data_IF_563628287392
#
_entry.id   IF_563628287392
#
_cell.length_a   1.000
_cell.length_b   1.000
_cell.length_c   1.000
_cell.angle_alpha   90.00
_cell.angle_beta   90.00
_cell.angle_gamma   90.00
#
_symmetry.space_group_name_H-M   'P 1'
#
loop_
_entity.id
_entity.type
_entity.pdbx_description
1 polymer ?
#
# COMPACT_ATOMS: atom_id res chain seq x y z
N UNK A 1 -3.73 0.31 0.44
CA UNK A 1 -2.73 -0.34 0.79
C UNK A 1 -2.52 -0.82 -0.32
N UNK A 2 -1.31 -1.53 -0.55
CA UNK A 2 -0.80 -2.64 -1.12
C UNK A 2 -1.22 -3.71 -0.24
N UNK A 3 -1.69 -5.54 -1.63
CA UNK A 3 -1.46 -6.17 -0.45
C UNK A 3 0.08 -6.89 0.03
N UNK A 4 0.45 -6.06 0.09
CA UNK A 4 2.28 -6.57 0.27
C UNK A 4 2.65 -6.12 1.52
N UNK A 5 2.18 -5.73 2.46
CA UNK A 5 1.77 -4.98 3.87
C UNK A 5 1.23 -6.12 4.60
N UNK A 6 0.19 -6.55 4.07
CA UNK A 6 -0.64 -7.76 4.63
C UNK A 6 0.31 -9.22 4.86
N UNK A 7 0.68 -9.44 3.26
CA UNK A 7 1.73 -10.55 3.21
C UNK A 7 2.61 -10.69 4.10
N UNK A 8 4.01 -9.39 4.19
CA UNK A 8 4.74 -9.12 5.39
C UNK A 8 4.47 -9.06 6.43
N UNK A 9 3.43 -8.98 7.03
CA UNK A 9 2.99 -9.15 8.14
C UNK A 9 2.87 -10.52 8.67
N UNK A 10 1.82 -10.97 7.68
CA UNK A 10 1.38 -12.75 7.90
C UNK A 10 3.04 -13.44 7.81
N UNK A 11 3.56 -13.33 7.21
CA UNK A 11 4.93 -14.25 7.13
C UNK A 11 6.01 -13.70 8.71
N UNK A 12 5.98 -11.85 9.24
CA UNK A 12 6.24 -12.22 9.60
C UNK A 12 5.91 -12.81 10.96
N UNK A 13 4.79 -12.81 11.10
CA UNK A 13 3.86 -13.80 12.06
C UNK A 13 4.47 -14.94 12.31
N UNK A 14 4.68 -15.90 11.00
CA UNK A 14 4.83 -17.06 11.05
C UNK A 14 6.30 -17.08 11.44
N UNK A 15 7.29 -15.91 10.91
CA UNK A 15 8.64 -16.11 10.97
C UNK A 15 8.68 -16.26 12.64
N UNK A 16 8.48 -15.02 13.44
CA UNK A 16 8.67 -15.50 14.94
C UNK A 16 7.75 -15.66 15.21
N UNK A 17 6.71 -16.51 14.70
CA UNK A 17 5.99 -17.83 15.60
C UNK A 17 4.81 -16.86 16.81
N UNK A 18 4.59 -15.86 16.29
CA UNK A 18 4.06 -15.09 17.05
C UNK A 18 2.38 -15.66 16.90
N UNK A 19 1.49 -15.67 17.85
CA UNK A 19 0.14 -15.98 18.02
C UNK A 19 -0.99 -14.97 17.36
N UNK A 20 -1.78 -15.27 16.42
CA UNK A 20 -2.46 -14.75 15.48
C UNK A 20 -3.60 -14.07 16.05
N UNK A 21 -4.04 -14.52 17.34
CA UNK A 21 -4.61 -14.11 18.62
C UNK A 21 -4.13 -12.77 18.79
N UNK A 22 -3.06 -12.69 19.42
CA UNK A 22 -2.48 -11.46 19.63
C UNK A 22 -2.37 -10.57 18.77
N UNK A 23 -2.37 -10.57 17.41
CA UNK A 23 -2.69 -9.89 16.30
C UNK A 23 -3.96 -8.85 16.13
N UNK A 24 -3.99 -7.79 15.93
CA UNK A 24 -5.01 -6.63 15.42
C UNK A 24 -4.28 -6.63 14.48
N UNK A 25 -5.58 -6.40 13.26
CA UNK A 25 -5.29 -5.47 11.94
C UNK A 25 -6.19 -4.39 11.73
N UNK A 26 -5.78 -3.07 11.77
CA UNK A 26 -6.25 -2.03 11.35
C UNK A 26 -5.69 -1.86 9.76
N UNK A 27 -7.24 -1.61 9.10
CA UNK A 27 -7.29 -1.53 7.73
C UNK A 27 -8.32 0.08 7.28
N UNK A 28 -7.77 0.46 5.96
CA UNK A 28 -7.99 1.80 6.05
C UNK A 28 -8.63 1.69 4.36
N UNK A 29 -8.94 2.85 4.18
CA UNK A 29 -9.46 3.30 2.74
C UNK A 29 -10.49 1.70 2.19
N UNK A 30 -11.19 1.23 2.58
CA UNK A 30 -12.35 -0.51 2.23
C UNK A 30 -11.05 -1.57 1.55
N UNK A 31 -10.12 -1.52 2.09
CA UNK A 31 -9.22 -2.40 2.64
C UNK A 31 -9.88 -3.71 2.53
N UNK A 32 -9.87 -4.86 2.12
CA UNK A 32 -10.24 -6.32 2.10
C UNK A 32 -9.29 -7.06 2.54
N UNK A 33 -9.49 -7.78 3.80
CA UNK A 33 -7.85 -8.73 3.55
C UNK A 33 -8.23 -10.18 2.59
N UNK A 34 -7.14 -10.47 1.62
CA UNK A 34 -7.58 -11.21 0.72
C UNK A 34 -8.06 -12.90 1.20
N UNK A 35 -9.01 -13.42 0.27
CA UNK A 35 -10.27 -14.32 0.98
C UNK A 35 -9.46 -15.26 1.43
N UNK A 36 -8.08 -16.17 1.88
CA UNK A 36 -7.99 -16.78 1.75
C UNK A 36 -7.13 -16.87 3.30
N UNK A 37 -7.07 -15.61 3.63
CA UNK A 37 -6.95 -15.59 5.61
C UNK A 37 -8.03 -14.60 6.06
N UNK A 38 -9.10 -14.63 5.44
CA UNK A 38 -10.48 -13.78 6.26
C UNK A 38 -10.61 -14.63 7.56
N UNK A 39 -10.95 -15.87 6.92
CA UNK A 39 -11.49 -17.06 8.37
C UNK A 39 -10.01 -16.93 9.15
N UNK A 40 -9.20 -16.64 8.84
CA UNK A 40 -7.82 -16.72 9.71
C UNK A 40 -7.63 -15.50 11.15
N UNK A 41 -8.16 -14.56 9.95
CA UNK A 41 -7.59 -13.14 10.88
C UNK A 41 -9.21 -12.55 11.65
N UNK A 42 -9.17 -13.30 12.41
CA UNK A 42 -10.88 -12.70 13.33
C UNK A 42 -10.91 -11.44 13.87
N UNK A 43 -9.53 -10.83 14.11
CA UNK A 43 -9.29 -9.21 14.60
C UNK A 43 -9.06 -8.41 13.61
N UNK A 44 -9.86 -8.24 13.00
CA UNK A 44 -9.78 -6.91 11.92
C UNK A 44 -10.45 -5.91 11.80
N UNK A 45 -10.45 -4.48 12.31
CA UNK A 45 -10.89 -2.99 12.34
C UNK A 45 -10.68 -2.49 10.87
N UNK A 46 -12.43 -2.39 10.74
CA UNK A 46 -11.78 -1.19 9.78
C UNK A 46 -12.09 0.31 10.68
N UNK A 47 -11.38 0.90 9.89
CA UNK A 47 -11.19 2.26 10.34
C UNK A 47 -11.67 3.53 9.32
N UNK A 48 -12.91 4.36 9.28
CA UNK A 48 -13.28 5.38 8.55
C UNK A 48 -11.78 6.94 8.72
N UNK A 49 -11.26 6.54 9.63
CA UNK A 49 -10.14 7.32 9.84
C UNK A 49 -9.65 7.93 9.11
N UNK A 50 -10.12 8.94 7.85
CA UNK A 50 -9.11 9.51 7.12
C UNK A 50 -7.93 10.21 7.27
N UNK A 51 -7.05 9.62 7.65
CA UNK A 51 -5.40 10.61 7.71
C UNK A 51 -5.20 11.51 6.87
N UNK A 52 -4.95 11.62 5.75
CA UNK A 52 -4.81 12.46 4.68
C UNK A 52 -5.03 13.44 4.92
N UNK A 53 -6.07 14.02 5.11
CA UNK A 53 -6.69 15.64 5.31
C UNK A 53 -6.80 16.32 6.88
N UNK A 54 -5.62 15.55 7.57
CA UNK A 54 -6.32 16.05 9.17
C UNK A 54 -5.78 17.39 9.26
N UNK A 55 -4.35 17.27 8.72
CA UNK A 55 -3.27 18.53 8.87
C UNK A 55 -3.69 19.63 7.33
N UNK A 56 -4.37 19.12 7.05
CA UNK A 56 -4.89 20.04 5.40
C UNK A 56 -5.98 20.97 6.26
N UNK A 57 -6.65 20.38 6.49
CA UNK A 57 -8.53 20.89 7.50
C UNK A 57 -8.32 21.52 8.36
N UNK A 58 -6.82 21.09 9.48
CA UNK A 58 -6.59 22.31 10.80
C UNK A 58 -7.16 23.55 10.57
N UNK A 59 -6.26 23.84 9.36
CA UNK A 59 -5.98 25.34 8.87
C UNK A 59 -7.36 26.13 8.43
N UNK A 60 -8.07 25.39 7.79
CA UNK A 60 -9.44 25.53 7.27
C UNK A 60 -10.01 26.12 8.68
N UNK A 61 -9.84 26.50 9.85
CA UNK A 61 -10.36 27.02 11.04
C UNK A 61 -12.07 26.20 11.56
N UNK A 62 -12.34 25.97 10.90
CA UNK A 62 -13.50 25.32 11.51
C UNK A 62 -13.49 23.47 12.09
N UNK A 63 -12.22 22.83 11.64
CA UNK A 63 -11.80 21.46 12.06
C UNK A 63 -11.43 21.04 13.16
N UNK A 64 -11.37 22.07 13.68
CA UNK A 64 -10.33 21.92 15.31
C UNK A 64 -11.09 20.87 15.62
N UNK A 65 -12.21 21.40 16.41
CA UNK A 65 -12.61 19.82 16.86
C UNK A 65 -13.60 19.03 16.24
N UNK A 66 -13.52 18.86 15.23
CA UNK A 66 -13.55 17.61 14.06
C UNK A 66 -12.44 16.51 14.30
N UNK A 67 -11.49 17.39 14.32
CA UNK A 67 -9.69 16.61 14.31
C UNK A 67 -9.97 16.08 16.11
N UNK A 68 -10.35 16.94 17.05
CA UNK A 68 -9.96 16.56 18.21
C UNK A 68 -11.32 15.23 18.57
N UNK A 69 -12.34 15.81 17.72
CA UNK A 69 -13.20 14.31 17.91
C UNK A 69 -12.37 13.03 17.21
N UNK A 70 -11.95 13.41 16.07
CA UNK A 70 -11.59 12.07 15.20
C UNK A 70 -9.83 11.19 16.21
N UNK A 71 -9.77 12.04 16.96
CA UNK A 71 -8.12 11.85 17.55
C UNK A 71 -9.07 11.19 18.88
N UNK A 72 -10.10 11.57 19.43
CA UNK A 72 -10.54 11.00 20.89
C UNK A 72 -11.30 9.59 19.47
N UNK A 73 -12.14 9.55 19.25
CA UNK A 73 -12.90 8.28 18.38
C UNK A 73 -11.73 7.14 18.20
N UNK A 74 -10.69 7.62 17.56
CA UNK A 74 -9.25 6.75 16.95
C UNK A 74 -8.90 6.07 18.50
N UNK A 75 -8.71 7.17 19.24
CA UNK A 75 -7.98 6.64 20.65
C UNK A 75 -8.72 5.31 21.23
N UNK A 76 -10.55 5.69 21.82
CA UNK A 76 -10.76 4.84 22.13
C UNK A 76 -11.27 3.72 21.34
N UNK A 77 -11.56 3.79 19.90
CA UNK A 77 -11.41 2.69 19.14
C UNK A 77 -10.21 1.62 19.22
N UNK A 78 -8.96 2.28 19.48
CA UNK A 78 -7.61 1.45 20.10
C UNK A 78 -7.80 0.35 21.28
N UNK A 79 -8.06 1.48 22.25
CA UNK A 79 -7.95 0.92 23.46
C UNK A 79 -8.81 -0.01 24.07
N UNK A 80 -10.30 0.23 23.11
CA UNK A 80 -11.10 -0.84 23.14
C UNK A 80 -10.87 -2.10 22.55
N UNK A 81 -9.90 -2.12 21.88
CA UNK A 81 -8.92 -3.35 21.42
C UNK A 81 -7.98 -3.89 21.93
N UNK A 82 -6.90 -3.23 22.07
CA UNK A 82 -5.65 -3.30 23.14
C UNK A 82 -6.16 -3.62 24.42
N UNK A 83 -6.92 -3.02 25.52
CA UNK A 83 -7.73 -3.05 26.64
C UNK A 83 -6.36 -2.77 27.54
N UNK A 84 -5.27 -1.81 27.22
CA UNK A 84 -4.42 -1.72 28.26
C UNK A 84 -2.92 -2.29 27.94
N UNK A 85 -2.85 -3.24 27.27
CA UNK A 85 -2.05 -4.07 26.97
C UNK A 85 -1.06 -3.41 26.26
N UNK A 86 0.61 -3.84 26.94
CA UNK A 86 1.71 -3.19 26.24
C UNK A 86 1.48 -3.81 24.29
N UNK A 87 1.74 -3.00 23.37
CA UNK A 87 1.93 -3.64 22.22
C UNK A 87 3.19 -3.01 21.14
N UNK A 88 3.03 -3.33 20.10
CA UNK A 88 4.32 -3.35 19.17
C UNK A 88 3.26 -3.25 17.79
N UNK A 89 3.40 -1.31 17.23
CA UNK A 89 3.06 -0.78 15.90
C UNK A 89 3.71 -1.60 14.84
N UNK A 90 3.38 -1.86 13.91
CA UNK A 90 3.55 -2.29 12.44
C UNK A 90 2.98 -1.30 11.50
N UNK A 91 4.29 -0.90 10.67
CA UNK A 91 3.11 0.26 9.71
C UNK A 91 3.79 0.43 8.54
N UNK A 92 3.31 0.79 7.46
CA UNK A 92 4.14 0.90 5.90
C UNK A 92 4.31 2.64 6.19
N UNK A 93 4.27 3.26 7.05
CA UNK A 93 4.47 4.78 6.83
C UNK A 93 4.52 5.53 7.84
N UNK A 94 5.52 5.81 8.23
CA UNK A 94 5.28 6.81 9.68
C UNK A 94 4.95 8.10 9.41
N UNK A 95 4.73 8.46 8.20
CA UNK A 95 4.52 10.49 8.25
C UNK A 95 3.03 10.21 8.34
N UNK A 96 2.24 9.49 8.66
CA UNK A 96 0.55 9.51 8.74
C UNK A 96 0.04 9.54 10.30
N UNK A 97 -1.10 10.54 10.30
CA UNK A 97 -1.73 10.51 11.44
C UNK A 97 -1.88 9.02 12.24
N UNK A 98 -2.43 8.59 11.58
CA UNK A 98 -2.60 7.05 12.65
C UNK A 98 -1.08 6.55 12.72
N UNK A 99 -0.22 6.80 12.47
CA UNK A 99 1.45 6.28 12.57
C UNK A 99 1.73 7.17 14.00
N UNK A 100 1.68 8.21 13.59
CA UNK A 100 1.46 9.16 15.07
C UNK A 100 0.66 9.05 15.82
N UNK A 101 -0.26 9.19 15.92
CA UNK A 101 -1.03 8.27 17.26
C UNK A 101 -0.86 6.94 18.02
N UNK A 102 -0.91 6.25 17.01
CA UNK A 102 0.00 4.79 17.77
C UNK A 102 1.10 4.88 18.54
N UNK A 103 2.23 5.37 18.20
CA UNK A 103 3.61 5.51 18.64
C UNK A 103 3.45 6.70 19.87
N UNK A 104 2.40 7.23 19.76
CA UNK A 104 2.03 8.23 21.31
C UNK A 104 1.32 7.88 22.19
N UNK A 105 1.07 6.51 22.21
CA UNK A 105 -0.13 5.85 23.92
C UNK A 105 1.08 5.68 24.31
N UNK A 106 0.74 5.31 25.85
CA UNK A 106 1.83 5.31 26.39
C UNK A 106 1.79 3.68 26.54
N UNK A 107 1.42 2.32 26.40
CA UNK A 107 1.69 0.86 26.05
C UNK A 107 1.79 0.35 24.42
N UNK A 108 2.09 1.73 23.88
CA UNK A 108 3.10 1.40 22.63
C UNK A 108 4.08 1.23 23.41
N UNK A 109 5.05 -0.19 23.07
CA UNK A 109 6.38 -0.24 23.53
C UNK A 109 7.24 -0.10 22.31
N UNK A 110 7.01 -0.13 20.98
CA UNK A 110 7.59 -0.12 19.53
C UNK A 110 6.93 0.16 18.63
N UNK A 111 7.56 0.86 17.49
CA UNK A 111 7.19 -0.03 16.02
C UNK A 111 7.97 0.19 14.66
N UNK A 112 7.93 -0.73 14.27
CA UNK A 112 8.22 -1.06 13.00
C UNK A 112 7.99 -0.32 11.97
N UNK A 113 8.39 -0.43 10.50
CA UNK A 113 7.98 0.18 9.49
C UNK A 113 8.42 -1.07 8.47
N UNK A 114 7.56 -1.43 7.62
CA UNK A 114 6.78 -2.31 7.07
C UNK A 114 6.89 -1.63 5.58
N UNK A 115 7.65 -2.44 4.33
CA UNK A 115 8.09 -2.11 2.97
C UNK A 115 6.75 -1.60 2.64
N UNK A 116 6.62 -0.44 1.78
CA UNK A 116 5.37 -0.18 1.04
C UNK A 116 5.83 0.24 -0.79
N UNK A 117 6.00 -0.92 -1.07
CA UNK A 117 6.56 -0.74 -2.60
C UNK A 117 7.48 -0.13 -2.94
N UNK A 118 7.35 0.88 -4.22
CA UNK A 118 8.75 1.45 -4.81
C UNK A 118 8.44 2.92 -3.80
N UNK A 119 8.36 3.42 -2.81
CA UNK A 119 8.75 4.35 -1.69
C UNK A 119 9.52 4.28 -0.74
N UNK A 120 9.69 3.08 -0.49
CA UNK A 120 10.81 2.04 0.22
C UNK A 120 12.20 2.24 -0.60
N UNK A 121 12.25 2.25 -1.50
CA UNK A 121 13.87 1.86 -2.32
C UNK A 121 14.37 3.53 -2.95
N UNK A 122 13.50 4.59 -2.04
CA UNK A 122 13.77 6.14 -2.39
C UNK A 122 14.94 5.96 -1.71
N UNK A 123 16.41 6.53 -2.35
CA UNK A 123 17.72 6.93 -1.68
C UNK A 123 17.62 8.65 -0.93
N UNK A 124 16.56 8.87 -1.12
CA UNK A 124 16.44 10.09 -0.21
C UNK A 124 15.33 10.62 0.69
N UNK A 125 15.47 11.38 1.38
CA UNK A 125 14.46 11.62 3.01
C UNK A 125 14.23 12.64 2.41
N UNK A 126 12.39 12.49 2.25
CA UNK A 126 11.94 13.81 1.72
C UNK A 126 11.12 14.15 3.53
N UNK A 127 11.99 15.78 3.48
CA UNK A 127 11.05 16.17 4.93
C UNK A 127 9.70 16.57 4.53
N UNK A 128 8.67 16.41 5.46
CA UNK A 128 7.09 16.39 5.32
C UNK A 128 6.74 17.68 5.23
N UNK A 129 7.64 18.81 5.58
CA UNK A 129 7.14 19.85 5.90
C UNK A 129 8.63 21.12 5.18
N UNK A 130 8.43 21.69 3.69
CA UNK A 130 9.38 22.43 3.29
C UNK A 130 8.67 23.44 3.42
N UNK A 131 9.85 24.75 3.62
CA UNK A 131 8.88 26.25 3.51
C UNK A 131 8.85 26.88 4.25
N UNK A 132 8.20 28.37 4.09
CA UNK A 132 7.48 28.60 5.34
C UNK A 132 5.88 28.11 5.85
N UNK A 133 5.34 27.14 4.78
CA UNK A 133 4.15 26.32 5.15
C UNK A 133 4.53 25.49 6.61
N UNK A 134 6.00 24.55 6.43
CA UNK A 134 6.73 24.12 7.56
C UNK A 134 6.63 24.63 8.48
N UNK A 135 7.52 25.78 8.66
CA UNK A 135 7.33 26.70 9.69
C UNK A 135 6.33 26.72 10.37
N UNK A 136 5.05 27.29 9.62
CA UNK A 136 3.60 27.52 10.15
C UNK A 136 3.69 26.39 10.76
N UNK A 137 3.15 25.23 9.86
CA UNK A 137 3.10 24.08 10.68
C UNK A 137 3.60 23.51 12.31
N UNK A 138 4.82 23.89 12.38
CA UNK A 138 5.57 23.06 13.07
C UNK A 138 5.23 23.91 14.75
N UNK A 139 5.22 25.36 13.95
CA UNK A 139 5.10 26.35 15.13
C UNK A 139 4.21 26.50 16.08
N UNK A 140 3.10 26.89 15.01
CA UNK A 140 1.43 26.89 15.51
C UNK A 140 0.35 25.60 16.05
N UNK A 141 0.83 24.55 14.99
CA UNK A 141 -0.52 23.54 15.06
C UNK A 141 0.80 22.47 15.67
N UNK A 142 1.45 22.05 16.02
CA UNK A 142 2.53 21.45 16.94
C UNK A 142 2.35 21.54 18.41
N UNK A 143 1.90 22.73 18.83
CA UNK A 143 2.12 23.10 20.36
C UNK A 143 0.28 22.30 21.11
N UNK A 144 -0.65 22.62 19.62
CA UNK A 144 -2.07 22.31 19.87
C UNK A 144 -2.22 20.54 19.58
N UNK A 145 -1.43 20.27 19.11
CA UNK A 145 -1.66 18.97 18.51
C UNK A 145 -0.53 17.89 18.47
N UNK A 146 0.31 17.88 19.58
CA UNK A 146 1.71 17.28 19.68
C UNK A 146 2.09 15.59 19.10
N UNK A 147 0.52 15.22 19.50
CA UNK A 147 0.46 13.97 19.07
C UNK A 147 0.78 13.73 17.19
N UNK A 148 0.16 14.40 16.57
CA UNK A 148 0.39 14.66 15.28
C UNK A 148 1.55 14.56 14.58
N UNK A 149 2.61 15.76 15.52
CA UNK A 149 3.90 15.70 15.02
C UNK A 149 5.35 15.34 15.11
N UNK A 150 5.04 13.65 16.23
CA UNK A 150 6.27 13.31 16.18
C UNK A 150 7.17 12.96 15.58
N UNK A 151 6.72 12.62 14.15
CA UNK A 151 7.29 12.19 13.18
C UNK A 151 7.56 13.08 12.16
N UNK A 152 8.95 13.85 11.98
CA UNK A 152 9.31 14.96 11.45
C UNK A 152 10.04 14.70 9.78
N UNK A 153 10.13 13.53 9.79
CA UNK A 153 10.71 13.10 8.13
C UNK A 153 9.85 11.86 8.01
N UNK A 154 9.69 12.30 6.66
CA UNK A 154 8.50 11.46 5.51
C UNK A 154 8.65 10.38 5.28
N UNK A 155 10.04 9.55 5.72
CA UNK A 155 10.09 7.86 5.77
C UNK A 155 10.68 7.52 6.80
N UNK A 156 11.54 7.48 8.10
CA UNK A 156 11.91 6.96 8.92
C UNK A 156 12.71 8.06 10.09
N UNK A 157 12.16 8.03 10.68
CA UNK A 157 12.71 8.61 12.09
C UNK A 157 13.26 7.77 13.05
N UNK A 158 14.59 6.98 12.76
CA UNK A 158 15.47 6.20 13.38
C UNK A 158 15.76 7.15 15.09
N UNK A 159 15.55 8.08 14.84
CA UNK A 159 16.11 8.88 16.50
C UNK A 159 15.64 8.81 17.78
N UNK A 160 13.89 7.95 16.99
CA UNK A 160 12.77 8.23 18.15
C UNK A 160 13.01 7.17 19.58
N UNK A 161 12.52 7.23 20.21
CA UNK A 161 12.83 5.57 21.07
C UNK A 161 12.39 4.72 21.27
N UNK A 162 11.03 4.67 20.25
CA UNK A 162 10.13 3.55 20.21
C UNK A 162 10.47 2.88 19.03
N UNK A 163 11.52 3.45 18.17
CA UNK A 163 11.73 2.93 16.58
C UNK A 163 12.93 1.51 16.60
N UNK A 164 11.95 0.71 16.51
CA UNK A 164 12.62 -0.59 16.31
C UNK A 164 12.81 -1.28 15.40
N UNK A 165 12.80 -1.13 14.18
CA UNK A 165 13.95 -1.10 12.89
C UNK A 165 12.60 -1.28 11.50
N UNK A 166 12.95 -1.54 10.43
CA UNK A 166 12.61 -1.72 9.12
C UNK A 166 12.58 -3.01 8.85
N UNK A 167 10.98 -3.76 8.37
CA UNK A 167 10.75 -4.62 7.95
C UNK A 167 10.55 -4.69 5.99
N UNK A 168 11.78 -5.70 5.42
CA UNK A 168 11.74 -5.54 4.05
C UNK A 168 11.44 -7.35 3.46
N UNK A 169 11.20 -6.65 2.02
CA UNK A 169 11.49 -8.26 0.90
C UNK A 169 12.78 -8.50 0.76
N UNK A 170 13.71 -7.63 0.59
CA UNK A 170 15.32 -7.45 0.02
C UNK A 170 16.32 -6.29 0.52
N UNK A 171 17.64 -6.51 0.21
CA UNK A 171 18.63 -5.82 0.98
C UNK A 171 18.48 -4.35 0.21
N UNK A 172 17.66 -4.44 -0.77
CA UNK A 172 17.77 -2.98 -1.74
C UNK A 172 16.46 -2.19 -1.12
N UNK A 173 15.49 -2.52 -0.31
CA UNK A 173 14.34 -1.74 0.27
C UNK A 173 15.54 -0.60 1.88
N UNK A 174 14.97 -0.05 1.81
CA UNK A 174 15.12 1.00 2.88
C UNK A 174 17.01 1.69 2.48
N UNK A 175 17.25 2.27 1.48
CA UNK A 175 18.75 1.94 1.64
C UNK A 175 19.80 2.94 2.23
N UNK A 176 18.78 4.05 3.11
CA UNK A 176 19.37 4.52 4.37
C UNK A 176 19.79 4.19 5.39
N UNK A 177 18.94 3.20 5.55
CA UNK A 177 18.45 2.40 7.03
C UNK A 177 18.89 0.75 7.14
N UNK A 178 19.45 0.67 6.14
CA UNK A 178 19.98 -0.69 6.32
C UNK A 178 20.74 -1.59 6.94
N UNK A 179 21.11 -0.74 8.35
CA UNK A 179 21.51 -1.11 9.80
C UNK A 179 20.59 -1.16 10.58
N UNK A 180 19.46 -1.12 9.94
CA UNK A 180 17.79 -1.13 11.10
C UNK A 180 17.07 -2.10 10.47
N UNK A 181 17.54 -2.85 9.50
CA UNK A 181 16.26 -3.60 8.21
C UNK A 181 16.65 -4.76 8.26
N UNK A 182 15.58 -5.64 8.72
CA UNK A 182 15.61 -7.18 8.83
C UNK A 182 15.00 -7.25 7.20
N UNK A 183 15.52 -8.62 6.40
CA UNK A 183 15.08 -8.60 5.43
C UNK A 183 14.47 -10.12 5.58
N UNK A 184 13.26 -10.14 5.85
CA UNK A 184 12.54 -11.28 5.65
C UNK A 184 12.28 -11.95 4.19
N UNK A 185 12.84 -12.06 3.06
CA UNK A 185 12.27 -12.36 1.53
C UNK A 185 10.70 -12.31 1.27
N UNK A 186 10.44 -12.54 0.09
CA UNK A 186 8.99 -12.50 -0.64
C UNK A 186 8.26 -13.29 0.19
N UNK A 187 6.93 -12.37 0.63
CA UNK A 187 5.90 -12.54 1.42
C UNK A 187 5.07 -13.47 0.68
N UNK A 188 5.27 -13.83 -0.58
CA UNK A 188 4.11 -14.37 -1.61
C UNK A 188 3.70 -15.45 -1.49
N UNK A 189 2.88 -16.47 -2.00
CA UNK A 189 2.54 -17.49 -1.91
C UNK A 189 1.52 -17.73 -3.31
N UNK A 190 2.35 -18.74 -4.24
CA UNK A 190 1.97 -19.80 -5.70
C UNK A 190 0.71 -19.56 -5.14
N UNK A 191 -0.26 -18.59 -6.08
CA UNK A 191 -1.62 -18.89 -6.36
C UNK A 191 -2.32 -19.14 -7.62
N UNK A 192 -2.86 -20.20 -8.41
CA UNK A 192 -2.90 -20.20 -9.32
C UNK A 192 -4.22 -19.69 -9.97
N UNK A 193 -4.01 -19.64 -11.35
CA UNK A 193 -5.30 -18.71 -11.68
C UNK A 193 -6.11 -19.73 -12.31
N UNK A 194 -7.41 -19.42 -12.54
CA UNK A 194 -8.37 -21.09 -13.25
C UNK A 194 -7.99 -21.31 -14.85
N UNK A 195 -7.60 -19.90 -15.07
CA UNK A 195 -6.52 -20.48 -16.75
C UNK A 195 -5.37 -20.19 -16.37
N UNK A 196 -4.59 -20.54 -17.14
CA UNK A 196 -3.01 -20.18 -17.46
C UNK A 196 -2.73 -19.33 -18.33
N UNK A 197 -2.20 -17.91 -17.88
CA UNK A 197 -2.29 -16.79 -18.98
C UNK A 197 -0.69 -17.06 -19.33
N UNK A 198 -0.80 -16.58 -20.66
CA UNK A 198 0.74 -15.84 -21.49
C UNK A 198 1.55 -15.11 -20.90
N UNK A 199 0.42 -13.71 -20.52
CA UNK A 199 0.32 -12.84 -20.00
C UNK A 199 -0.22 -12.67 -18.94
N UNK A 200 0.21 -11.26 -18.00
CA UNK A 200 -0.19 -10.64 -16.94
C UNK A 200 -0.40 -9.28 -17.57
N UNK A 201 -1.47 -8.30 -17.38
CA UNK A 201 -0.81 -6.98 -17.63
C UNK A 201 -2.17 -6.11 -16.23
N UNK A 202 -1.08 -5.27 -15.55
CA UNK A 202 -1.95 -4.57 -14.92
C UNK A 202 -2.22 -3.21 -15.21
N UNK A 203 -3.03 -3.25 -15.38
CA UNK A 203 -3.91 -1.23 -15.92
C UNK A 203 -3.33 -0.54 -14.98
N UNK A 204 -2.67 0.06 -15.16
CA UNK A 204 -2.47 1.17 -13.86
C UNK A 204 -3.56 2.49 -13.79
N UNK A 205 -3.66 3.45 -12.41
CA UNK A 205 -4.36 3.91 -12.84
C UNK A 205 -3.88 6.14 -13.49
N UNK A 206 -3.90 5.37 -14.84
CA UNK A 206 -3.27 6.09 -15.68
C UNK A 206 -4.01 7.27 -15.70
N UNK A 207 -5.35 7.35 -15.20
CA UNK A 207 -6.65 8.72 -15.12
C UNK A 207 -5.65 9.86 -14.37
N UNK A 208 -4.98 9.53 -13.26
CA UNK A 208 -4.76 10.17 -12.28
C UNK A 208 -3.28 11.46 -12.46
N UNK A 209 -3.04 10.81 -13.86
CA UNK A 209 -1.60 11.98 -14.25
C UNK A 209 -1.73 12.23 -15.58
N UNK A 210 -2.54 11.76 -16.34
CA UNK A 210 -2.93 11.77 -17.72
C UNK A 210 -4.23 12.47 -18.54
N UNK A 211 -4.24 12.80 -19.60
CA UNK A 211 -5.57 12.72 -20.15
C UNK A 211 -6.16 11.84 -20.77
N UNK A 212 -7.41 11.91 -21.02
CA UNK A 212 -8.38 10.04 -21.42
C UNK A 212 -7.22 9.82 -22.91
N UNK A 213 -6.86 10.65 -23.89
CA UNK A 213 -6.67 10.58 -24.50
C UNK A 213 -5.24 9.88 -24.93
N UNK A 214 -4.47 10.36 -24.05
CA UNK A 214 -3.04 9.47 -23.46
C UNK A 214 -2.63 8.69 -23.21
N UNK A 215 -3.88 8.27 -22.45
CA UNK A 215 -4.06 7.07 -21.85
C UNK A 215 -4.93 5.99 -22.60
N UNK A 216 -5.80 6.37 -23.62
CA UNK A 216 -6.27 5.75 -24.89
C UNK A 216 -4.89 5.46 -25.45
N UNK A 217 -4.35 6.41 -26.27
CA UNK A 217 -2.99 5.73 -26.95
C UNK A 217 -2.12 4.96 -26.37
N UNK A 218 -1.57 5.40 -24.90
CA UNK A 218 -1.20 4.27 -23.97
C UNK A 218 -1.71 3.12 -24.04
N UNK A 219 -2.55 2.61 -24.06
CA UNK A 219 -3.18 1.19 -23.98
C UNK A 219 -3.59 1.06 -25.64
N UNK A 220 -3.64 1.32 -26.28
CA UNK A 220 -4.25 0.97 -27.91
C UNK A 220 -2.33 0.86 -28.02
N UNK A 221 -1.04 1.30 -27.83
CA UNK A 221 0.42 0.97 -28.03
C UNK A 221 0.64 -0.49 -27.22
N UNK A 222 0.06 -0.40 -25.86
CA UNK A 222 0.22 -2.05 -25.83
C UNK A 222 -0.41 -2.91 -26.53
N UNK A 223 -1.48 -2.95 -26.64
CA UNK A 223 -1.97 -3.76 -27.55
C UNK A 223 -1.67 -3.97 -28.24
N UNK A 224 -1.31 -3.25 -29.34
CA UNK A 224 -0.09 -3.70 -30.87
C UNK A 224 0.93 -4.52 -30.12
N UNK A 225 1.44 -3.85 -29.05
CA UNK A 225 2.87 -4.66 -28.66
C UNK A 225 2.41 -6.16 -28.24
N UNK A 226 1.31 -6.20 -27.30
CA UNK A 226 0.77 -7.37 -26.79
C UNK A 226 0.23 -8.45 -28.01
N UNK A 227 -0.37 -8.13 -29.24
CA UNK A 227 -1.14 -9.17 -30.12
C UNK A 227 0.09 -9.21 -31.00
N UNK A 228 1.16 -8.58 -31.13
CA UNK A 228 2.06 -8.98 -31.66
C UNK A 228 3.19 -10.11 -31.24
N UNK A 229 3.09 -10.63 -30.13
CA UNK A 229 3.96 -11.29 -29.42
C UNK A 229 2.92 -12.80 -29.46
N UNK A 230 2.05 -13.22 -30.14
CA UNK A 230 1.32 -14.46 -30.38
C UNK A 230 0.71 -14.73 -29.08
N UNK A 231 0.30 -14.32 -28.08
CA UNK A 231 -0.46 -14.89 -27.00
C UNK A 231 -1.72 -15.13 -27.21
N UNK A 232 -2.11 -16.18 -26.61
CA UNK A 232 -3.49 -16.67 -26.63
C UNK A 232 -4.44 -16.06 -25.57
N UNK A 233 -4.05 -16.18 -24.32
CA UNK A 233 -4.84 -15.81 -23.24
C UNK A 233 -3.87 -14.83 -22.46
N UNK A 234 -4.65 -13.75 -21.56
CA UNK A 234 -3.92 -12.68 -21.31
C UNK A 234 -4.91 -12.06 -19.96
N UNK A 235 -4.63 -12.70 -18.79
CA UNK A 235 -5.04 -11.93 -17.39
C UNK A 235 -4.90 -10.36 -17.31
N UNK A 236 -5.95 -10.00 -17.33
CA UNK A 236 -5.08 -8.07 -16.38
C UNK A 236 -5.76 -7.77 -15.36
N UNK A 237 -5.49 -6.61 -14.68
CA UNK A 237 -6.11 -6.37 -13.33
C UNK A 237 -6.05 -4.80 -13.44
N UNK A 238 -7.35 -4.10 -13.28
CA UNK A 238 -7.33 -2.48 -12.67
C UNK A 238 -6.31 -2.09 -11.24
N UNK A 239 -5.93 -0.71 -11.67
CA UNK A 239 -5.29 -0.27 -10.16
C UNK A 239 -6.80 -0.56 -9.01
N UNK A 240 -6.78 -0.99 -7.91
CA UNK A 240 -7.30 -0.91 -6.88
C UNK A 240 -8.56 0.42 -7.07
N UNK A 241 -7.89 1.44 -6.73
CA UNK A 241 -8.90 2.65 -7.10
C UNK A 241 -9.22 3.11 -8.26
N UNK A 242 -9.20 1.97 -9.68
CA UNK A 242 -10.20 2.01 -10.10
C UNK A 242 -11.77 0.81 -9.97
N UNK A 243 -11.72 0.35 -9.23
CA UNK A 243 -12.83 -0.09 -8.64
C UNK A 243 -13.76 0.74 -7.52
N UNK A 244 -13.45 1.39 -7.06
CA UNK A 244 -14.10 2.85 -6.24
C UNK A 244 -15.37 3.52 -7.17
N UNK A 245 -16.64 3.30 -6.18
CA UNK A 245 -18.20 3.51 -7.04
C UNK A 245 -17.86 4.72 -7.77
N UNK A 246 -16.93 5.57 -6.64
CA UNK A 246 -16.95 6.89 -7.47
C UNK A 246 -16.27 7.31 -8.87
N UNK A 247 -15.86 6.12 -9.44
CA UNK A 247 -14.90 5.92 -10.62
C UNK A 247 -15.47 5.03 -11.98
N UNK A 248 -16.74 4.50 -11.42
CA UNK A 248 -17.35 3.36 -12.23
C UNK A 248 -17.38 3.71 -13.56
N UNK A 249 -17.39 4.53 -14.05
CA UNK A 249 -17.09 5.61 -15.78
C UNK A 249 -15.93 5.13 -16.09
N UNK A 250 -15.00 5.53 -15.09
CA UNK A 250 -13.18 4.97 -16.02
C UNK A 250 -13.24 3.68 -15.73
N UNK A 251 -13.52 2.90 -15.17
CA UNK A 251 -13.66 1.24 -15.10
C UNK A 251 -14.19 1.22 -16.29
N UNK A 252 -15.48 1.45 -16.85
CA UNK A 252 -16.25 1.21 -18.09
C UNK A 252 -15.76 1.82 -19.21
N UNK A 253 -14.95 2.68 -19.39
CA UNK A 253 -14.15 3.00 -20.25
C UNK A 253 -13.01 2.38 -20.49
N UNK A 254 -12.21 2.06 -19.66
CA UNK A 254 -10.62 1.18 -19.88
C UNK A 254 -11.55 0.18 -20.47
N UNK A 255 -12.49 -0.53 -19.48
CA UNK A 255 -12.72 -2.01 -19.96
C UNK A 255 -12.91 -1.82 -21.67
N UNK A 256 -13.89 -1.09 -21.91
CA UNK A 256 -14.16 -0.52 -23.35
C UNK A 256 -12.80 -0.42 -24.59
N UNK A 257 -11.99 -0.07 -23.72
CA UNK A 257 -10.35 0.04 -24.37
C UNK A 257 -9.67 -0.92 -24.89
N UNK A 258 -9.79 -2.01 -23.59
CA UNK A 258 -9.17 -3.15 -23.61
C UNK A 258 -9.82 -4.21 -24.56
N UNK A 259 -11.25 -3.93 -24.65
CA UNK A 259 -11.84 -4.93 -25.63
C UNK A 259 -11.59 -4.56 -27.00
N UNK A 260 -11.45 -3.25 -27.06
CA UNK A 260 -11.43 -3.08 -28.39
C UNK A 260 -10.28 -3.00 -29.60
N UNK A 261 -8.66 -3.40 -28.56
CA UNK A 261 -8.04 -3.14 -28.71
C UNK A 261 -7.03 -4.54 -28.43
N UNK A 262 -7.39 -5.29 -28.00
CA UNK A 262 -6.99 -6.39 -27.59
C UNK A 262 -7.17 -7.70 -27.99
N UNK A 263 -6.43 -8.50 -28.92
CA UNK A 263 -6.86 -9.72 -29.48
C UNK A 263 -7.06 -10.30 -28.97
N UNK A 264 -5.94 -11.09 -27.85
CA UNK A 264 -6.42 -12.49 -26.94
C UNK A 264 -7.13 -12.83 -26.55
N UNK A 265 -7.80 -14.09 -25.70
CA UNK A 265 -8.45 -13.81 -24.94
C UNK A 265 -8.56 -13.01 -23.84
N UNK A 266 -9.09 -12.57 -23.40
CA UNK A 266 -9.08 -12.13 -21.99
C UNK A 266 -9.90 -11.91 -20.74
N UNK A 267 -9.09 -12.00 -19.25
CA UNK A 267 -9.83 -12.38 -18.40
C UNK A 267 -9.40 -11.41 -17.41
N UNK A 268 -10.34 -10.80 -16.76
CA UNK A 268 -10.17 -9.67 -15.78
C UNK A 268 -10.01 -10.51 -14.81
N UNK A 269 -8.88 -9.95 -14.06
CA UNK A 269 -9.00 -10.69 -12.37
C UNK A 269 -9.78 -9.95 -11.29
N UNK A 270 -10.39 -10.77 -10.52
CA UNK A 270 -10.92 -9.84 -9.11
C UNK A 270 -10.25 -8.96 -8.89
N UNK A 271 -10.74 -7.90 -7.84
CA UNK A 271 -10.06 -6.93 -7.04
C UNK A 271 -9.52 -7.76 -6.12
N UNK A 272 -9.52 -8.63 -5.40
CA UNK A 272 -9.00 -9.38 -4.60
C UNK A 272 -8.19 -10.43 -4.71
N UNK A 273 -7.93 -10.94 -6.16
CA UNK A 273 -6.70 -11.39 -6.71
C UNK A 273 -5.62 -10.81 -6.73
N UNK A 274 -4.19 -10.85 -5.60
CA UNK A 274 -2.98 -10.27 -5.57
C UNK A 274 -2.45 -11.00 -7.55
N UNK A 275 -1.73 -10.09 -7.79
CA UNK A 275 -1.22 -10.21 -9.06
C UNK A 275 0.23 -11.06 -8.53
N UNK A 276 0.73 -10.33 -7.68
CA UNK A 276 2.23 -11.26 -7.15
C UNK A 276 2.06 -12.74 -6.85
N UNK A 277 1.31 -13.20 -6.48
CA UNK A 277 0.92 -14.71 -5.87
C UNK A 277 0.88 -15.22 -7.39
N UNK A 278 0.12 -14.83 -7.94
CA UNK A 278 -0.19 -15.72 -9.51
C UNK A 278 1.03 -15.10 -10.62
N UNK A 279 1.89 -14.05 -10.08
CA UNK A 279 3.07 -14.17 -11.03
C UNK A 279 3.85 -15.31 -10.44
N UNK A 280 3.65 -15.67 -9.08
CA UNK A 280 4.53 -16.55 -8.44
C UNK A 280 4.40 -17.62 -9.17
N UNK A 281 2.92 -18.12 -9.24
CA UNK A 281 2.30 -19.34 -9.59
C UNK A 281 2.59 -19.75 -10.90
N UNK A 282 2.58 -18.62 -12.47
CA UNK A 282 2.69 -19.05 -13.67
C UNK A 282 3.78 -18.51 -14.38
N UNK A 283 4.92 -17.91 -13.86
CA UNK A 283 5.52 -17.28 -14.18
C UNK A 283 5.89 -16.96 -15.90
N UNK A 284 4.65 -16.19 -16.17
CA UNK A 284 3.92 -15.70 -17.56
C UNK A 284 5.02 -14.25 -17.82
N UNK A 285 4.99 -13.48 -18.99
CA UNK A 285 5.06 -12.14 -18.97
C UNK A 285 4.52 -11.35 -18.27
N UNK A 286 4.69 -9.97 -17.64
CA UNK A 286 4.63 -9.37 -16.88
C UNK A 286 4.36 -7.78 -17.15
N UNK A 287 3.51 -7.03 -17.73
CA UNK A 287 3.35 -5.43 -18.45
C UNK A 287 2.45 -4.77 -17.07
N UNK A 288 3.28 -3.68 -16.91
CA UNK A 288 2.74 -2.34 -16.36
C UNK A 288 3.58 -1.21 -16.49
N UNK A 289 2.67 -0.07 -15.88
CA UNK A 289 3.45 1.14 -16.30
C UNK A 289 4.18 1.72 -15.49
N UNK A 290 3.59 1.78 -14.41
CA UNK A 290 4.71 2.40 -12.77
C UNK A 290 3.84 1.35 -11.60
N UNK A 291 4.38 0.13 -11.51
CA UNK A 291 4.06 -0.33 -10.53
C UNK A 291 5.31 -1.08 -9.76
N UNK A 292 5.30 -0.93 -8.28
CA UNK A 292 6.21 -2.08 -7.20
C UNK A 292 6.18 -3.34 -7.34
N UNK A 293 4.87 -3.76 -8.13
CA UNK A 293 5.05 -5.15 -8.67
C UNK A 293 6.14 -5.06 -9.44
N UNK A 294 6.73 -4.74 -10.66
CA UNK A 294 7.96 -4.65 -10.93
C UNK A 294 9.21 -5.47 -10.58
N UNK A 295 9.62 -4.69 -9.18
CA UNK A 295 10.24 -5.13 -8.53
C UNK A 295 10.65 -6.42 -8.21
N UNK A 296 9.18 -6.80 -7.23
CA UNK A 296 9.17 -8.30 -7.18
C UNK A 296 8.71 -9.36 -7.66
N UNK A 297 8.48 -9.11 -9.64
CA UNK A 297 8.42 -9.31 -10.98
C UNK A 297 9.86 -10.11 -11.09
N UNK A 298 10.90 -8.43 -10.81
CA UNK A 298 12.02 -9.25 -11.37
C UNK A 298 12.78 -9.88 -10.47
N UNK A 299 12.60 -10.00 -8.84
CA UNK A 299 12.94 -10.50 -8.23
C UNK A 299 12.53 -12.04 -8.08
N UNK A 300 11.33 -12.35 -8.41
CA UNK A 300 10.67 -13.88 -8.71
C UNK A 300 11.16 -14.42 -10.45
N UNK A 301 12.31 -13.66 -11.05
CA UNK A 301 12.59 -14.05 -12.37
C UNK A 301 11.54 -13.98 -13.50
N UNK A 302 10.73 -13.34 -13.29
CA UNK A 302 9.47 -13.00 -14.33
C UNK A 302 9.77 -11.98 -15.11
N UNK A 303 9.91 -11.87 -16.35
CA UNK A 303 10.02 -11.10 -17.33
C UNK A 303 8.92 -9.72 -17.29
N UNK A 304 9.53 -8.87 -17.35
CA UNK A 304 8.80 -7.43 -16.78
C UNK A 304 9.01 -6.20 -17.51
N UNK A 305 7.55 -6.05 -18.29
CA UNK A 305 8.15 -5.25 -19.36
C UNK A 305 7.30 -3.69 -18.67
N UNK A 306 7.75 -2.66 -19.12
CA UNK A 306 7.30 -1.34 -18.86
C UNK A 306 6.29 -0.58 -20.11
N UNK A 307 5.36 -0.19 -19.86
CA UNK A 307 4.35 0.35 -21.19
C UNK A 307 4.03 1.80 -21.06
N UNK A 308 4.86 2.50 -20.16
CA UNK A 308 5.02 4.03 -20.22
C UNK A 308 6.23 5.27 -21.36
#
# INVERSE_FOLDING_TARGET
SSHLAFYLCNKLIQTDSISIEDCVFFTSRDYNIPKEYQSIYTHVIKTSYNVSSTKGRIFAGWKFWDTLKNIRTFDKLVDDHIKGEDFIWYTQICYNDICNLMVTKKNCVGYYIIEDGSGSYKKKNETTFKGLRGVLYHTLLKPLFPRLFIVKNRMIETDHPKFKGCIATNDKCFPLHKQYTRVIGLPFIPTPLKIVPDAIISIDALYLWISDDIAKMIIQQLATYVNNKGYHRIAYKHHPYTYVSSRRSIYQKYNQWINDFFSPELQELSPETSIENSLMAHRCDFYTAVSSISIYANEMGVKCYSYK
#
